data_IF_289514200709
#
_entry.id   IF_289514200709
#
_cell.length_a   1.000
_cell.length_b   1.000
_cell.length_c   1.000
_cell.angle_alpha   90.00
_cell.angle_beta   90.00
_cell.angle_gamma   90.00
#
_symmetry.space_group_name_H-M   'P 1'
#
loop_
_entity.id
_entity.type
_entity.pdbx_description
1 polymer ?
#
# COMPACT_ATOMS: atom_id res chain seq x y z
N UNK A 1 -9.13 -2.73 -6.05
CA UNK A 1 -9.69 -2.13 -4.64
C UNK A 1 -9.58 -3.59 -3.50
N UNK A 2 -9.27 -3.43 -2.56
CA UNK A 2 -9.51 -4.25 -1.23
C UNK A 2 -10.81 -4.08 -0.93
N UNK A 3 -11.40 -5.76 -0.67
CA UNK A 3 -12.41 -5.57 0.02
C UNK A 3 -12.52 -6.43 1.15
N UNK A 4 -12.96 -5.85 2.54
CA UNK A 4 -13.38 -6.51 3.71
C UNK A 4 -14.80 -6.07 3.98
N UNK A 5 -15.69 -7.03 5.02
CA UNK A 5 -16.67 -6.39 5.36
C UNK A 5 -16.67 -6.31 6.59
N UNK A 6 -15.34 -6.15 7.72
CA UNK A 6 -15.60 -5.60 8.76
C UNK A 6 -14.22 -4.08 8.34
N UNK A 7 -14.87 -3.34 9.14
CA UNK A 7 -14.35 -1.83 8.66
C UNK A 7 -12.79 -1.78 9.38
N UNK A 8 -11.82 -1.38 8.93
CA UNK A 8 -10.56 -1.62 9.24
C UNK A 8 -10.22 -0.52 10.46
N UNK A 9 -9.63 -0.31 11.47
CA UNK A 9 -9.82 0.67 12.38
C UNK A 9 -8.02 1.22 12.25
N UNK A 10 -7.42 2.50 12.41
CA UNK A 10 -6.67 2.54 11.84
C UNK A 10 -6.51 4.29 13.12
N UNK A 11 -5.36 4.08 14.24
CA UNK A 11 -5.02 5.26 14.64
C UNK A 11 -3.94 6.36 13.58
N UNK A 12 -4.17 7.21 13.49
CA UNK A 12 -2.88 8.16 12.98
C UNK A 12 -2.29 9.25 13.90
N UNK A 13 -1.27 8.94 13.98
CA UNK A 13 -0.44 10.10 14.45
C UNK A 13 0.60 10.85 13.89
N UNK A 14 0.77 12.85 14.05
CA UNK A 14 1.54 13.50 13.42
C UNK A 14 2.10 13.71 14.70
N UNK A 15 3.00 12.90 14.98
CA UNK A 15 4.72 13.23 15.84
C UNK A 15 6.15 13.47 15.32
N UNK A 16 7.01 14.21 16.16
CA UNK A 16 8.05 14.07 15.94
C UNK A 16 8.64 12.90 15.26
N UNK A 17 9.26 12.29 14.77
CA UNK A 17 9.70 10.80 14.48
C UNK A 17 11.82 10.67 14.44
N UNK A 18 12.59 10.09 14.16
CA UNK A 18 13.90 9.85 14.47
C UNK A 18 14.42 10.29 13.10
N UNK A 19 15.66 11.07 12.82
CA UNK A 19 15.96 11.78 11.61
C UNK A 19 15.85 10.63 10.54
N UNK A 20 15.26 11.04 9.60
CA UNK A 20 15.17 10.44 8.04
C UNK A 20 13.71 9.15 8.27
N UNK A 21 13.21 8.92 9.14
CA UNK A 21 11.84 8.71 8.99
C UNK A 21 10.49 9.44 8.74
N UNK A 22 9.96 8.90 7.20
CA UNK A 22 8.93 10.07 6.61
C UNK A 22 7.44 9.63 7.59
N UNK A 23 7.54 8.42 7.95
CA UNK A 23 6.61 7.63 8.53
C UNK A 23 6.93 6.25 9.38
N UNK A 24 6.04 5.89 10.02
CA UNK A 24 6.25 4.03 10.21
C UNK A 24 4.65 3.70 11.07
N UNK A 25 4.75 2.31 10.51
CA UNK A 25 3.03 1.79 10.79
C UNK A 25 3.56 0.54 11.53
N UNK A 26 3.08 0.15 12.79
CA UNK A 26 2.95 -0.62 13.06
C UNK A 26 1.97 -1.69 13.32
N UNK A 27 1.54 -2.97 13.31
CA UNK A 27 0.39 -4.01 12.68
C UNK A 27 -0.18 -4.34 13.75
N UNK A 28 -1.15 -4.66 14.42
CA UNK A 28 -1.58 -5.17 15.70
C UNK A 28 -1.71 -6.94 14.52
N UNK A 29 -1.12 -7.85 15.60
CA UNK A 29 -0.80 -9.11 15.10
C UNK A 29 -2.03 -10.43 15.63
N UNK A 30 -2.37 -11.03 14.84
CA UNK A 30 -3.11 -12.68 15.14
C UNK A 30 -2.67 -13.39 14.07
N UNK A 31 -2.43 -14.79 14.92
CA UNK A 31 -2.13 -15.98 14.73
C UNK A 31 -3.31 -17.02 15.41
N UNK A 32 -2.88 -18.38 14.62
CA UNK A 32 -3.82 -19.13 14.93
C UNK A 32 -4.76 -19.07 15.13
N UNK A 33 -6.00 -18.48 14.65
CA UNK A 33 -6.95 -17.64 14.79
C UNK A 33 -8.50 -18.75 13.95
N UNK A 34 -9.48 -19.17 14.24
CA UNK A 34 -9.90 -19.55 13.55
C UNK A 34 -10.42 -19.77 12.52
N UNK A 35 -10.05 -20.43 10.77
CA UNK A 35 -9.95 -20.17 9.62
C UNK A 35 -8.68 -19.16 9.30
N UNK A 36 -7.47 -19.55 10.06
CA UNK A 36 -6.16 -18.69 9.36
C UNK A 36 -5.96 -19.96 8.65
N UNK A 37 -5.21 -19.60 7.11
CA UNK A 37 -4.84 -20.44 6.14
C UNK A 37 -3.65 -20.82 6.65
N UNK A 38 -2.61 -20.31 7.28
CA UNK A 38 -1.97 -21.39 7.62
C UNK A 38 -1.47 -21.36 9.01
N UNK A 39 -0.93 -22.66 10.03
CA UNK A 39 -0.72 -22.82 11.08
C UNK A 39 0.67 -21.85 11.58
N UNK A 40 0.68 -21.43 12.56
CA UNK A 40 2.20 -20.92 13.22
C UNK A 40 2.58 -20.12 12.29
N UNK A 41 1.80 -18.90 12.05
CA UNK A 41 1.08 -18.04 11.21
C UNK A 41 1.05 -16.76 11.97
N UNK A 42 1.71 -15.08 11.62
CA UNK A 42 1.42 -14.14 12.18
C UNK A 42 0.42 -13.49 11.03
N UNK A 43 -0.87 -12.93 10.87
CA UNK A 43 -1.46 -11.97 10.17
C UNK A 43 -1.39 -10.48 11.04
N UNK A 44 -1.20 -9.71 10.35
CA UNK A 44 -1.90 -8.51 10.14
C UNK A 44 -3.41 -8.21 10.75
N UNK A 45 -4.11 -7.52 12.08
CA UNK A 45 -5.80 -7.82 12.67
C UNK A 45 -6.38 -7.61 11.29
N UNK A 46 -6.10 -6.63 10.27
CA UNK A 46 -7.13 -5.78 9.29
C UNK A 46 -7.16 -7.12 8.08
N UNK A 47 -6.05 -7.84 8.17
CA UNK A 47 -5.93 -9.08 7.33
C UNK A 47 -6.88 -10.10 7.70
N UNK A 48 -6.49 -10.57 9.58
CA UNK A 48 -7.23 -12.00 9.28
C UNK A 48 -8.72 -11.60 10.08
N UNK A 49 -9.52 -9.96 10.26
CA UNK A 49 -10.52 -9.42 9.98
C UNK A 49 -11.29 -9.82 8.45
N UNK A 50 -10.47 -9.75 7.80
CA UNK A 50 -10.89 -9.97 6.37
C UNK A 50 -10.95 -11.06 5.76
N UNK A 51 -10.39 -12.01 6.55
CA UNK A 51 -10.44 -12.97 6.16
C UNK A 51 -11.81 -14.32 6.56
N UNK A 52 -11.87 -13.72 8.14
CA UNK A 52 -12.75 -14.50 8.37
C UNK A 52 -14.04 -13.88 8.84
N UNK A 53 -14.25 -12.74 7.83
CA UNK A 53 -15.52 -11.68 8.31
C UNK A 53 -15.80 -11.57 9.49
N UNK A 54 -15.20 -11.22 10.48
CA UNK A 54 -14.95 -11.74 12.17
C UNK A 54 -14.15 -9.85 12.59
N UNK A 55 -14.60 -9.44 13.26
CA UNK A 55 -13.97 -8.68 14.27
C UNK A 55 -12.79 -9.43 15.47
N UNK A 56 -12.15 -9.19 15.22
CA UNK A 56 -11.18 -10.68 16.53
C UNK A 56 -10.26 -9.66 16.93
N UNK A 57 -10.63 -8.68 17.21
CA UNK A 57 -9.63 -7.56 17.94
C UNK A 57 -10.30 -6.70 18.99
N UNK A 58 -11.40 -6.83 19.29
CA UNK A 58 -12.81 -6.26 19.49
C UNK A 58 -11.96 -4.95 20.76
N UNK A 59 -12.19 -3.61 20.44
CA UNK A 59 -11.34 -2.64 21.26
C UNK A 59 -10.17 -2.45 20.80
N UNK A 60 -9.62 -2.67 20.02
CA UNK A 60 -7.89 -2.33 19.85
C UNK A 60 -8.11 -2.02 18.08
N UNK A 61 -7.00 -0.91 18.06
CA UNK A 61 -6.85 -0.73 16.43
C UNK A 61 -6.76 -2.25 16.01
N UNK A 62 -6.74 -1.90 14.64
CA UNK A 62 -5.66 -3.16 13.60
C UNK A 62 -3.91 -2.42 13.40
N UNK A 63 -4.15 -1.49 13.09
CA UNK A 63 -2.72 -0.86 13.23
C UNK A 63 -2.55 0.43 13.92
N UNK A 64 -1.10 0.88 13.87
CA UNK A 64 -1.19 2.27 14.67
C UNK A 64 0.17 2.93 13.37
N UNK A 65 -0.75 3.96 12.98
CA UNK A 65 -0.30 4.72 12.01
C UNK A 65 0.83 5.94 12.47
N UNK A 66 2.08 6.35 11.98
CA UNK A 66 3.13 7.21 12.70
C UNK A 66 3.28 8.22 11.54
N UNK A 67 3.10 9.08 11.39
CA UNK A 67 3.40 10.51 9.98
C UNK A 67 4.62 11.43 10.89
N UNK A 68 5.72 11.61 10.41
CA UNK A 68 7.14 12.58 11.33
C UNK A 68 6.22 14.01 11.12
N UNK A 69 6.08 14.86 11.92
CA UNK A 69 5.36 16.49 12.56
C UNK A 69 6.55 17.15 11.87
N UNK A 70 7.80 16.73 12.11
CA UNK A 70 9.12 17.76 11.24
C UNK A 70 9.18 18.05 9.67
N UNK A 71 8.67 17.09 9.05
CA UNK A 71 8.96 17.04 7.79
C UNK A 71 7.76 18.37 7.11
N UNK A 72 8.29 18.85 6.19
CA UNK A 72 7.97 19.83 5.38
C UNK A 72 6.69 18.82 4.00
N UNK A 73 5.32 19.21 4.62
CA UNK A 73 4.56 18.58 4.20
C UNK A 73 3.97 19.21 3.04
N UNK A 74 3.50 18.11 1.98
CA UNK A 74 2.37 18.57 1.02
C UNK A 74 1.13 18.51 1.43
N UNK A 75 0.21 19.16 1.84
CA UNK A 75 -1.07 18.69 2.61
C UNK A 75 -1.97 18.22 1.16
N UNK A 76 -2.05 18.90 -0.51
CA UNK A 76 -2.67 18.68 -1.25
C UNK A 76 -2.81 17.18 -1.55
N UNK A 77 -3.91 16.65 -2.26
CA UNK A 77 -4.44 15.48 -2.86
C UNK A 77 -4.26 15.22 -4.07
N UNK A 78 -3.85 16.41 -4.73
CA UNK A 78 -4.14 16.51 -6.35
C UNK A 78 -3.52 15.99 -7.12
N UNK A 79 -1.60 15.51 -6.67
CA UNK A 79 -0.32 14.93 -7.01
C UNK A 79 0.55 15.97 -7.58
N UNK A 80 0.32 17.63 -6.82
CA UNK A 80 1.27 18.39 -7.60
C UNK A 80 1.89 18.68 -6.65
N UNK A 81 3.12 17.94 -5.84
CA UNK A 81 3.92 17.93 -4.81
C UNK A 81 4.91 18.87 -4.92
N UNK A 82 4.81 20.03 -4.76
CA UNK A 82 6.17 21.25 -4.72
C UNK A 82 7.67 20.30 -4.42
N UNK A 83 8.60 20.73 -5.27
CA UNK A 83 10.06 20.20 -5.12
C UNK A 83 10.66 20.24 -4.02
N UNK A 84 10.40 21.15 -2.73
CA UNK A 84 10.37 21.61 -1.48
C UNK A 84 10.06 20.59 -0.53
N UNK A 85 8.78 19.96 -1.10
CA UNK A 85 7.87 18.57 0.11
C UNK A 85 7.59 17.68 -0.19
N UNK A 86 7.23 17.05 0.85
CA UNK A 86 6.89 15.35 1.29
C UNK A 86 5.79 15.10 0.53
N UNK A 87 5.18 14.59 -0.07
CA UNK A 87 3.06 14.22 -0.17
C UNK A 87 3.08 13.41 0.54
N UNK A 88 2.07 14.14 1.41
CA UNK A 88 1.32 13.26 2.45
C UNK A 88 0.63 12.48 2.61
N UNK A 89 0.09 12.13 1.10
CA UNK A 89 -1.23 10.79 0.61
C UNK A 89 -0.23 10.02 0.59
N UNK A 90 1.14 9.79 -0.22
CA UNK A 90 2.19 9.20 -0.42
C UNK A 90 2.70 8.61 0.35
N UNK A 91 3.15 8.89 1.69
CA UNK A 91 3.59 8.14 2.85
C UNK A 91 2.48 7.92 3.73
N UNK A 92 1.61 8.42 3.69
CA UNK A 92 0.18 7.99 4.59
C UNK A 92 -0.21 6.64 3.56
N UNK A 93 -0.39 6.19 2.54
CA UNK A 93 -0.90 5.24 1.47
C UNK A 93 0.10 4.37 1.64
N UNK A 94 1.66 4.29 1.83
CA UNK A 94 2.38 3.51 2.11
C UNK A 94 2.56 3.04 3.43
N UNK A 95 2.71 3.80 4.34
CA UNK A 95 2.27 3.06 5.71
C UNK A 95 1.28 2.13 5.98
N UNK A 96 -0.25 2.90 5.17
CA UNK A 96 -1.20 2.10 5.25
C UNK A 96 -1.05 0.86 4.12
N UNK A 97 -0.53 0.44 3.65
CA UNK A 97 0.12 -0.98 3.18
C UNK A 97 0.98 -1.65 4.00
N UNK A 98 1.63 -1.19 4.51
CA UNK A 98 2.34 -2.32 6.13
C UNK A 98 1.63 -2.57 6.97
N UNK A 99 0.16 -1.52 7.36
CA UNK A 99 -1.17 -1.50 8.28
C UNK A 99 -1.65 -2.78 7.62
N UNK A 100 -1.81 -2.85 6.57
CA UNK A 100 -2.67 -4.04 5.77
C UNK A 100 -1.81 -5.07 5.63
N UNK A 101 -0.40 -5.47 6.07
CA UNK A 101 0.27 -6.49 5.94
C UNK A 101 1.02 -6.87 4.75
N UNK A 102 1.50 -5.53 4.20
CA UNK A 102 2.84 -5.96 3.65
C UNK A 102 3.97 -5.55 4.83
N UNK A 103 4.05 -6.43 5.42
CA UNK A 103 5.09 -6.59 6.86
C UNK A 103 5.23 -7.88 7.11
N UNK A 104 6.66 -7.90 7.85
CA UNK A 104 7.86 -9.26 8.06
C UNK A 104 8.26 -9.06 9.41
N UNK A 105 8.11 -10.34 9.90
CA UNK A 105 9.10 -10.37 11.30
C UNK A 105 10.34 -10.43 11.45
N UNK A 106 11.30 -10.32 10.29
CA UNK A 106 12.32 -10.37 9.96
C UNK A 106 13.25 -9.68 10.61
N UNK A 107 14.07 -9.64 12.06
CA UNK A 107 15.34 -9.00 12.73
C UNK A 107 17.00 -10.16 12.48
N UNK A 108 17.64 -8.80 12.74
CA UNK A 108 19.37 -9.61 12.69
C UNK A 108 19.61 -8.88 13.94
N UNK A 109 20.13 -9.73 14.87
CA UNK A 109 20.91 -9.36 15.86
C UNK A 109 22.50 -10.08 16.26
N UNK A 110 23.57 -9.71 15.82
CA UNK A 110 25.04 -9.70 16.38
C UNK A 110 24.77 -10.68 14.70
N UNK A 111 25.23 -11.78 14.70
CA UNK A 111 25.44 -12.88 13.68
C UNK A 111 24.45 -13.45 13.03
N UNK A 112 23.26 -13.43 13.56
CA UNK A 112 21.96 -14.05 13.46
C UNK A 112 20.62 -13.46 12.91
N UNK A 113 20.12 -13.95 12.02
CA UNK A 113 19.00 -13.48 11.30
C UNK A 113 17.91 -14.56 12.12
N UNK A 114 16.39 -13.83 12.38
CA UNK A 114 15.49 -14.33 12.91
C UNK A 114 14.35 -14.18 12.09
N UNK A 115 12.96 -15.01 12.48
CA UNK A 115 11.88 -14.03 12.13
C UNK A 115 11.10 -14.25 13.24
N UNK A 116 10.13 -13.12 13.99
CA UNK A 116 9.63 -13.47 14.97
C UNK A 116 9.83 -12.93 16.38
N UNK A 117 11.09 -12.17 16.46
CA UNK A 117 11.97 -11.90 17.77
C UNK A 117 11.94 -10.40 17.69
N UNK A 118 11.19 -9.44 17.10
CA UNK A 118 11.00 -8.45 17.07
C UNK A 118 10.20 -8.12 18.23
N UNK A 119 10.90 -6.92 19.60
CA UNK A 119 10.29 -6.95 20.52
C UNK A 119 9.82 -5.18 20.58
N UNK A 120 9.07 -4.72 21.14
CA UNK A 120 8.73 -2.90 21.32
C UNK A 120 9.70 -2.66 21.30
N UNK A 121 10.96 -2.61 21.94
CA UNK A 121 12.10 -1.82 22.13
C UNK A 121 12.81 -1.50 20.53
N UNK A 122 13.02 -2.50 19.67
CA UNK A 122 12.91 -2.37 18.42
C UNK A 122 12.38 -1.08 17.97
N UNK A 123 11.46 -0.44 18.21
CA UNK A 123 10.89 0.58 17.75
C UNK A 123 11.05 2.25 19.04
N UNK A 124 11.87 1.79 19.36
CA UNK A 124 11.93 2.89 20.81
C UNK A 124 11.53 3.97 20.22
N UNK A 125 11.18 5.39 20.33
CA UNK A 125 10.79 5.46 21.41
C UNK A 125 9.67 5.34 21.23
N UNK A 126 8.82 4.61 19.42
CA UNK A 126 7.35 4.44 19.57
C UNK A 126 6.46 3.23 20.23
N UNK A 127 5.51 3.70 20.91
CA UNK A 127 4.52 2.54 20.88
C UNK A 127 3.60 2.28 20.20
N UNK A 128 2.96 0.84 20.97
CA UNK A 128 1.65 0.41 20.26
C UNK A 128 0.11 0.61 21.17
N UNK A 129 -0.62 1.65 20.37
CA UNK A 129 -1.82 0.84 22.10
C UNK A 129 -2.75 -0.28 22.27
N UNK A 130 -1.72 -1.23 21.04
CA UNK A 130 -2.94 -2.05 21.37
C UNK A 130 -1.49 -3.23 22.44
N UNK A 131 -1.63 -4.23 23.43
CA UNK A 131 0.01 -5.03 23.30
C UNK A 131 0.64 -5.88 22.47
N UNK A 132 2.06 -5.40 22.46
CA UNK A 132 3.00 -6.29 21.94
C UNK A 132 2.89 -7.22 22.22
N UNK A 133 2.49 -8.59 21.25
CA UNK A 133 2.30 -9.78 21.63
C UNK A 133 3.61 -10.56 21.61
N UNK A 134 3.72 -11.47 22.37
CA UNK A 134 5.02 -12.44 22.18
C UNK A 134 4.48 -13.01 20.56
N UNK A 135 5.51 -13.34 19.59
CA UNK A 135 5.81 -13.67 18.35
C UNK A 135 6.21 -15.06 18.11
N UNK A 136 6.28 -15.37 19.35
CA UNK A 136 6.62 -16.84 19.25
C UNK A 136 7.71 -17.58 18.28
N UNK A 137 9.24 -16.48 18.06
CA UNK A 137 9.69 -17.35 16.77
C UNK A 137 9.21 -17.86 16.12
N UNK A 138 7.73 -16.76 15.70
CA UNK A 138 7.16 -17.53 14.62
C UNK A 138 6.82 -16.20 12.94
N UNK A 139 6.58 -16.92 11.48
CA UNK A 139 6.96 -15.80 11.33
C UNK A 139 5.50 -15.47 10.33
N UNK A 140 5.70 -13.93 9.79
CA UNK A 140 4.37 -13.39 9.46
C UNK A 140 3.73 -14.14 8.26
N UNK A 141 2.70 -13.82 7.61
CA UNK A 141 1.91 -14.48 6.31
C UNK A 141 2.75 -13.50 5.33
N UNK A 142 3.50 -12.61 5.26
CA UNK A 142 4.38 -11.72 4.19
C UNK A 142 5.71 -13.11 4.09
N UNK A 143 6.43 -13.10 5.39
CA UNK A 143 7.45 -13.87 5.28
C UNK A 143 7.62 -15.08 4.82
N UNK A 144 6.58 -15.90 5.11
CA UNK A 144 6.27 -17.20 4.29
C UNK A 144 6.32 -17.19 2.77
N UNK A 145 6.42 -15.75 2.03
CA UNK A 145 6.81 -16.13 0.72
C UNK A 145 7.93 -15.65 0.30
N UNK A 146 8.68 -15.38 1.54
CA UNK A 146 10.23 -14.63 1.18
C UNK A 146 10.96 -16.16 0.57
N UNK A 147 11.48 -15.86 -0.83
CA UNK A 147 12.97 -16.62 -1.21
C UNK A 147 14.26 -16.34 -1.32
N UNK A 148 15.20 -16.75 -1.44
CA UNK A 148 16.41 -16.72 -1.76
C UNK A 148 16.74 -16.78 -2.94
N UNK A 149 17.63 -16.39 -4.13
CA UNK A 149 18.11 -16.59 -5.44
C UNK A 149 18.02 -17.88 -6.19
N UNK A 150 17.81 -18.90 -5.21
CA UNK A 150 17.54 -20.46 -5.63
C UNK A 150 16.73 -20.58 -6.10
N UNK A 151 15.36 -19.93 -4.93
CA UNK A 151 13.97 -19.81 -4.81
C UNK A 151 13.88 -21.15 -3.54
N UNK A 152 14.34 -21.11 -2.64
CA UNK A 152 14.25 -21.51 -1.46
C UNK A 152 13.66 -20.85 -0.16
N UNK A 153 12.22 -20.67 0.25
CA UNK A 153 11.60 -20.27 1.33
C UNK A 153 12.91 -19.97 2.29
N UNK A 154 12.71 -19.00 2.69
CA UNK A 154 13.25 -17.83 3.87
C UNK A 154 13.02 -18.92 5.51
N UNK A 155 11.77 -19.40 5.42
CA UNK A 155 10.88 -19.88 6.49
C UNK A 155 11.34 -21.47 6.77
N UNK A 156 12.09 -21.91 5.50
CA UNK A 156 12.61 -23.56 5.60
C UNK A 156 13.79 -23.54 6.46
N UNK A 157 14.99 -22.21 6.69
CA UNK A 157 16.13 -22.30 7.77
C UNK A 157 16.12 -22.47 8.89
N UNK A 158 16.57 -22.54 9.41
CA UNK A 158 16.40 -22.69 10.82
C UNK A 158 16.29 -21.75 11.44
N UNK A 159 15.42 -20.99 12.51
CA UNK A 159 14.89 -19.80 13.10
C UNK A 159 15.15 -19.83 14.77
N UNK A 160 16.05 -19.03 15.13
CA UNK A 160 17.25 -18.20 14.53
C UNK A 160 18.52 -18.81 13.79
N UNK A 161 19.43 -18.41 12.50
CA UNK A 161 20.32 -18.63 12.04
C UNK A 161 21.51 -17.96 11.48
N UNK A 162 22.31 -18.13 11.58
CA UNK A 162 23.56 -17.07 10.34
C UNK A 162 22.89 -17.55 9.01
N UNK A 163 22.41 -18.59 8.80
CA UNK A 163 22.04 -18.84 7.02
C UNK A 163 20.58 -17.97 7.12
N UNK A 164 19.90 -17.76 7.89
CA UNK A 164 18.91 -16.61 7.61
C UNK A 164 19.75 -14.92 8.00
N UNK A 165 20.27 -14.86 8.16
CA UNK A 165 21.06 -13.29 7.87
C UNK A 165 21.68 -13.67 6.94
N UNK A 166 22.52 -14.25 6.25
CA UNK A 166 22.79 -14.44 4.64
C UNK A 166 22.10 -14.07 3.83
N UNK A 167 21.04 -14.92 3.73
CA UNK A 167 19.43 -14.72 3.18
C UNK A 167 19.34 -13.20 3.42
N UNK A 168 19.28 -12.33 4.63
CA UNK A 168 18.17 -11.44 4.34
C UNK A 168 19.10 -9.96 4.28
N UNK A 169 20.33 -10.36 3.33
CA UNK A 169 21.09 -9.34 2.59
C UNK A 169 21.62 -10.03 1.29
N UNK A 170 22.54 -9.04 1.14
CA UNK A 170 23.10 -9.31 -0.67
C UNK A 170 22.32 -9.24 -1.66
N UNK A 171 21.18 -8.60 -1.40
CA UNK A 171 20.24 -7.91 -2.63
C UNK A 171 19.70 -9.48 -3.56
N UNK A 172 19.02 -10.44 -2.71
CA UNK A 172 18.94 -11.87 -3.33
C UNK A 172 17.53 -12.34 -2.96
N UNK A 173 16.72 -11.39 -2.17
CA UNK A 173 15.69 -11.70 -1.86
C UNK A 173 14.31 -11.35 -2.72
N UNK A 174 13.27 -13.06 -2.67
CA UNK A 174 12.22 -11.99 -3.87
C UNK A 174 10.96 -12.73 -3.25
N UNK A 175 9.89 -12.13 -3.81
CA UNK A 175 8.65 -12.63 -3.34
C UNK A 175 7.80 -13.52 -4.22
N UNK A 176 7.56 -14.70 -3.16
CA UNK A 176 7.01 -15.77 -4.12
C UNK A 176 5.71 -15.84 -4.15
N UNK A 177 4.96 -15.43 -4.97
CA UNK A 177 3.67 -15.04 -4.81
C UNK A 177 2.90 -15.02 -6.23
N UNK A 178 2.16 -15.77 -6.56
CA UNK A 178 1.61 -16.03 -8.41
C UNK A 178 0.75 -14.53 -8.93
N UNK A 179 0.41 -14.29 -7.95
CA UNK A 179 -0.83 -12.73 -8.23
C UNK A 179 0.72 -11.41 -8.17
N UNK A 180 1.40 -11.96 -7.58
CA UNK A 180 2.16 -10.86 -7.55
C UNK A 180 3.54 -11.28 -8.98
N UNK A 181 3.81 -12.22 -8.98
CA UNK A 181 4.80 -12.30 -10.32
C UNK A 181 4.03 -12.42 -11.68
N UNK A 182 2.38 -12.41 -11.43
CA UNK A 182 1.97 -12.27 -12.64
C UNK A 182 2.20 -10.65 -13.07
N UNK A 183 1.80 -9.97 -12.33
CA UNK A 183 1.76 -8.43 -12.02
C UNK A 183 3.37 -7.90 -12.88
N UNK A 184 4.38 -8.83 -12.65
CA UNK A 184 5.77 -8.79 -12.55
C UNK A 184 6.09 -9.44 -14.02
N UNK A 185 5.32 -9.60 -14.51
CA UNK A 185 5.70 -10.10 -16.22
C UNK A 185 6.10 -11.88 -15.71
N UNK A 186 5.26 -12.54 -14.99
CA UNK A 186 6.06 -13.76 -14.66
C UNK A 186 7.09 -14.01 -13.74
N UNK A 187 7.80 -12.85 -13.52
CA UNK A 187 8.91 -12.83 -12.65
C UNK A 187 8.45 -12.87 -11.03
N UNK A 188 9.28 -13.25 -9.79
CA UNK A 188 9.46 -12.83 -8.67
C UNK A 188 9.43 -11.27 -8.37
N UNK A 189 8.85 -10.70 -7.47
CA UNK A 189 9.27 -9.01 -7.26
C UNK A 189 10.72 -9.41 -6.33
N UNK A 190 10.86 -8.43 -6.94
CA UNK A 190 12.49 -8.48 -5.94
C UNK A 190 12.45 -7.84 -4.50
N UNK A 191 13.10 -8.12 -3.49
CA UNK A 191 12.79 -7.46 -2.13
C UNK A 191 14.09 -6.65 -1.87
N UNK A 192 13.76 -5.64 -0.78
CA UNK A 192 14.92 -4.59 -0.50
C UNK A 192 15.78 -5.63 0.42
N UNK A 193 16.81 -6.29 -0.19
CA UNK A 193 17.60 -7.03 0.87
C UNK A 193 19.41 -6.13 1.15
N UNK A 194 19.31 -4.78 1.52
CA UNK A 194 20.24 -4.17 1.00
C UNK A 194 21.89 -5.20 1.86
N UNK A 195 22.89 -4.75 1.51
CA UNK A 195 24.38 -5.82 1.99
C UNK A 195 24.78 -5.48 3.31
N UNK A 196 23.74 -4.25 4.29
CA UNK A 196 23.38 -3.89 5.88
C UNK A 196 22.15 -4.21 5.67
N UNK A 197 21.36 -5.20 6.78
CA UNK A 197 20.59 -5.38 7.49
C UNK A 197 20.09 -4.34 7.71
N UNK A 198 18.80 -3.24 6.96
CA UNK A 198 17.70 -2.20 7.99
C UNK A 198 16.87 -2.45 8.34
N UNK A 199 16.61 -2.63 9.74
CA UNK A 199 15.10 -2.74 10.55
C UNK A 199 14.27 -1.45 10.30
N UNK A 200 12.80 -2.43 10.01
CA UNK A 200 12.28 -1.67 9.15
C UNK A 200 12.42 -1.48 8.06
N UNK A 201 13.27 -1.59 7.02
CA UNK A 201 13.29 -1.28 5.89
C UNK A 201 13.49 -3.10 5.00
N UNK A 202 14.31 -3.57 5.66
CA UNK A 202 15.10 -4.61 4.59
C UNK A 202 13.58 -5.71 4.60
N UNK A 203 13.94 -6.64 3.66
CA UNK A 203 12.59 -7.82 3.51
C UNK A 203 11.05 -7.14 3.54
N UNK A 204 10.86 -5.75 4.02
CA UNK A 204 9.53 -5.48 3.89
C UNK A 204 9.40 -4.55 2.98
N UNK A 205 10.12 -3.91 1.86
CA UNK A 205 9.68 -3.34 0.50
C UNK A 205 10.16 -3.75 -0.50
N UNK A 206 10.01 -3.56 -1.47
CA UNK A 206 9.81 -3.72 -2.87
C UNK A 206 11.82 -3.02 -3.02
N UNK A 207 12.00 -3.54 -3.74
CA UNK A 207 14.22 -3.22 -4.30
C UNK A 207 13.83 -2.24 -5.38
N UNK A 208 14.39 -1.01 -4.20
CA UNK A 208 14.60 0.23 -4.75
C UNK A 208 15.27 0.59 -6.33
N UNK A 209 15.95 -0.53 -6.80
CA UNK A 209 16.87 -0.28 -7.97
C UNK A 209 16.57 -1.16 -9.03
N UNK A 210 15.67 -2.07 -8.78
CA UNK A 210 14.30 -2.81 -9.50
C UNK A 210 13.27 -1.68 -9.78
N UNK A 211 12.61 -1.33 -8.86
CA UNK A 211 11.21 -0.33 -9.32
C UNK A 211 11.86 1.16 -8.66
N UNK A 212 12.57 1.77 -9.13
CA UNK A 212 12.85 3.13 -9.15
C UNK A 212 11.76 4.07 -9.05
N UNK A 213 12.25 5.55 -8.59
CA UNK A 213 11.44 6.60 -8.63
C UNK A 213 10.72 6.34 -10.04
N UNK A 214 9.60 7.37 -10.16
CA UNK A 214 8.68 7.05 -11.48
C UNK A 214 8.36 5.44 -12.14
N UNK A 215 8.34 4.49 -11.43
CA UNK A 215 8.35 3.32 -11.86
C UNK A 215 6.78 2.85 -10.68
N UNK A 216 5.67 2.48 -11.69
CA UNK A 216 4.56 2.12 -10.91
C UNK A 216 4.63 1.79 -9.47
N UNK A 217 6.16 0.42 -9.60
CA UNK A 217 5.56 0.23 -8.34
C UNK A 217 6.58 0.52 -6.86
N UNK A 218 6.88 1.89 -7.02
CA UNK A 218 7.99 3.16 -6.51
C UNK A 218 7.54 3.16 -4.92
N UNK A 219 5.51 2.93 -5.05
CA UNK A 219 5.39 3.45 -3.82
C UNK A 219 5.81 2.44 -2.74
N UNK A 220 5.71 1.43 -2.18
CA UNK A 220 6.23 0.24 -1.28
C UNK A 220 8.04 -0.08 -1.40
N UNK A 221 8.69 1.08 -2.20
CA UNK A 221 10.40 0.92 -2.28
C UNK A 221 10.53 1.94 -0.65
N UNK A 222 12.31 1.45 0.25
CA UNK A 222 12.14 2.10 1.27
C UNK A 222 12.80 3.59 0.91
N UNK A 223 12.20 4.43 0.12
CA UNK A 223 12.62 6.15 0.34
C UNK A 223 11.63 6.13 -1.20
N UNK A 224 11.68 7.66 -0.41
CA UNK A 224 10.78 8.58 -1.08
C UNK A 224 11.70 9.61 -1.22
N UNK A 225 11.81 10.22 -2.55
CA UNK A 225 11.92 11.68 -3.03
C UNK A 225 11.02 12.91 -2.59
N UNK A 226 11.33 14.40 -1.97
CA UNK A 226 10.83 15.37 -2.36
C UNK A 226 10.06 15.42 -3.51
N UNK A 227 9.16 16.21 -3.89
CA UNK A 227 7.97 16.26 -4.93
C UNK A 227 7.47 14.73 -5.39
N UNK A 228 7.75 14.04 -4.59
CA UNK A 228 7.10 12.67 -5.70
C UNK A 228 5.64 12.49 -4.84
N UNK A 229 4.56 12.37 -5.83
CA UNK A 229 3.30 12.11 -5.69
C UNK A 229 2.93 11.03 -6.23
N UNK A 230 2.74 9.86 -4.90
CA UNK A 230 2.19 8.59 -5.78
C UNK A 230 1.49 7.94 -5.13
N UNK A 231 -0.37 8.52 -5.54
CA UNK A 231 -1.42 7.60 -4.96
C UNK A 231 -1.66 6.10 -5.48
N UNK A 232 -1.24 5.67 -5.93
CA UNK A 232 -1.34 4.07 -6.19
C UNK A 232 0.10 3.44 -5.36
N UNK A 233 -0.64 2.52 -5.18
CA UNK A 233 0.21 1.19 -4.47
C UNK A 233 1.18 0.50 -5.75
N UNK A 234 0.33 0.49 -6.60
CA UNK A 234 0.73 -0.47 -8.17
C UNK A 234 0.35 -1.76 -8.27
N UNK A 235 1.01 -2.58 -9.28
CA UNK A 235 -0.15 -3.81 -9.82
C UNK A 235 0.98 -4.76 -8.83
N UNK A 236 2.07 -4.46 -8.52
CA UNK A 236 3.04 -5.90 -7.39
C UNK A 236 2.34 -6.00 -6.39
N UNK A 237 2.23 -4.67 -5.52
CA UNK A 237 1.65 -4.00 -4.21
C UNK A 237 0.70 -5.17 -4.25
N UNK A 238 -0.54 -4.56 -4.95
CA UNK A 238 -1.98 -5.50 -5.11
C UNK A 238 -2.10 -6.46 -5.55
N UNK A 239 -0.90 -7.17 -6.15
CA UNK A 239 -0.34 -9.02 -5.84
C UNK A 239 -0.22 -9.70 -4.47
N UNK A 240 0.65 -8.69 -4.59
CA UNK A 240 1.34 -9.55 -2.61
C UNK A 240 -0.17 -9.39 -1.52
N UNK A 241 -0.55 -7.94 -1.76
CA UNK A 241 -1.86 -8.81 -0.51
C UNK A 241 -2.51 -9.32 -1.20
N UNK A 242 -3.02 -9.63 -2.45
CA UNK A 242 -3.60 -10.82 -2.83
C UNK A 242 -2.93 -12.68 -2.61
N UNK A 243 -1.80 -12.27 -2.75
CA UNK A 243 -0.98 -13.65 -2.48
C UNK A 243 -0.99 -13.65 -1.02
N UNK A 244 -1.44 -12.84 0.32
CA UNK A 244 -0.83 -13.25 1.66
C UNK A 244 -2.48 -13.06 2.36
N UNK A 245 -3.53 -12.89 0.99
CA UNK A 245 -4.89 -13.55 1.48
C UNK A 245 -5.53 -12.45 1.39
N UNK A 246 -5.62 -11.11 1.22
CA UNK A 246 -6.46 -10.37 0.92
C UNK A 246 -7.97 -10.66 -0.16
N UNK A 247 -8.58 -10.06 -0.51
CA UNK A 247 -10.22 -10.22 -1.43
C UNK A 247 -9.73 -9.09 -2.15
N UNK A 248 -8.85 -9.05 -3.43
CA UNK A 248 -8.72 -7.78 -4.75
C UNK A 248 -9.07 -8.07 -5.40
N UNK A 249 -10.08 -6.70 -5.66
CA UNK A 249 -10.66 -6.95 -6.72
C UNK A 249 -9.69 -5.70 -7.76
N UNK A 250 -8.92 -6.15 -8.30
CA UNK A 250 -7.90 -4.75 -8.95
C UNK A 250 -7.95 -6.01 -10.47
N UNK A 251 -7.96 -4.70 -11.44
CA UNK A 251 -7.92 -5.24 -12.74
C UNK A 251 -6.71 -4.54 -13.78
N UNK A 252 -5.94 -4.44 -13.02
CA UNK A 252 -4.49 -3.78 -13.76
C UNK A 252 -3.84 -4.82 -14.66
N UNK A 253 -3.79 -4.29 -15.73
CA UNK A 253 -3.22 -5.37 -16.95
C UNK A 253 -1.34 -5.65 -16.68
N UNK A 254 -0.84 -6.86 -16.36
CA UNK A 254 0.58 -7.25 -16.12
C UNK A 254 1.18 -6.87 -17.31
N UNK A 255 2.15 -6.20 -16.82
CA UNK A 255 3.06 -5.74 -17.87
C UNK A 255 3.26 -4.32 -18.74
N UNK A 256 2.31 -3.95 -18.64
CA UNK A 256 1.88 -2.61 -18.97
C UNK A 256 2.82 -1.60 -17.81
N UNK A 257 3.38 -0.80 -17.88
CA UNK A 257 4.05 0.04 -17.03
C UNK A 257 2.78 0.57 -17.41
N UNK A 258 1.64 0.73 -16.32
CA UNK A 258 0.52 2.18 -16.67
C UNK A 258 1.31 3.13 -16.84
N UNK A 259 1.43 3.40 -18.10
CA UNK A 259 1.71 5.22 -18.61
C UNK A 259 1.32 6.21 -17.30
N UNK A 260 2.21 6.29 -16.27
CA UNK A 260 1.93 6.57 -15.65
C UNK A 260 0.36 7.15 -15.02
N UNK A 261 -0.65 5.64 -15.29
CA UNK A 261 -2.25 5.92 -15.24
C UNK A 261 -2.37 6.80 -14.10
N UNK A 262 -2.82 8.13 -14.25
CA UNK A 262 -3.38 8.76 -13.95
C UNK A 262 -4.83 8.60 -13.92
N UNK A 263 -5.42 7.78 -14.17
CA UNK A 263 -6.64 7.36 -14.20
C UNK A 263 -7.78 8.18 -13.88
N UNK A 264 -8.69 8.93 -14.26
CA UNK A 264 -10.10 9.83 -14.04
C UNK A 264 -10.38 8.83 -12.66
N UNK A 265 -10.72 9.38 -11.66
CA UNK A 265 -11.61 8.77 -10.79
C UNK A 265 -12.47 9.71 -10.04
N UNK A 266 -13.76 8.88 -9.77
CA UNK A 266 -14.75 9.75 -9.41
C UNK A 266 -15.50 9.12 -8.20
N UNK A 267 -15.83 9.95 -7.57
CA UNK A 267 -15.95 9.42 -5.73
C UNK A 267 -16.96 10.50 -4.92
N UNK A 268 -17.95 10.40 -4.22
CA UNK A 268 -18.32 9.05 -4.19
C UNK A 268 -19.20 8.73 -5.04
N UNK A 269 -19.07 7.24 -5.71
CA UNK A 269 -19.90 6.36 -6.68
C UNK A 269 -20.77 5.60 -5.59
N UNK A 270 -21.85 5.47 -5.47
CA UNK A 270 -23.29 6.66 -5.92
C UNK A 270 -22.94 8.05 -4.91
N UNK A 271 -23.56 8.95 -5.60
CA UNK A 271 -23.31 10.60 -5.24
C UNK A 271 -24.06 11.51 -4.82
N UNK A 272 -24.97 11.79 -3.95
CA UNK A 272 -25.91 12.64 -3.49
C UNK A 272 -25.93 13.90 -4.02
N UNK A 273 -24.82 15.04 -3.65
CA UNK A 273 -24.44 16.17 -3.87
C UNK A 273 -23.04 16.97 -4.61
N UNK A 274 -22.07 16.22 -4.28
CA UNK A 274 -20.98 16.30 -5.20
C UNK A 274 -20.33 15.43 -5.50
N UNK A 275 -19.70 15.37 -6.05
CA UNK A 275 -18.32 14.38 -6.67
C UNK A 275 -17.16 14.91 -6.94
N UNK A 276 -16.34 14.41 -6.37
CA UNK A 276 -14.61 14.38 -6.55
C UNK A 276 -14.33 13.97 -7.57
N UNK A 277 -13.16 14.63 -8.08
CA UNK A 277 -12.65 13.82 -9.34
C UNK A 277 -10.98 14.00 -8.97
N UNK A 278 -10.27 12.93 -9.50
CA UNK A 278 -9.18 12.99 -9.76
C UNK A 278 -8.38 12.70 -10.81
N UNK A 279 -7.37 13.01 -11.62
CA UNK A 279 -6.97 12.64 -12.69
C UNK A 279 -6.00 13.90 -12.65
N UNK A 280 -4.86 13.82 -13.71
CA UNK A 280 -3.98 14.21 -14.33
C UNK A 280 -3.88 15.71 -14.62
N UNK A 281 -3.94 17.18 -13.70
CA UNK A 281 -4.39 18.41 -13.88
C UNK A 281 -3.25 19.21 -14.39
N UNK A 282 -2.41 18.32 -15.26
CA UNK A 282 -0.87 19.52 -15.35
C UNK A 282 -0.99 19.50 -16.85
N UNK A 283 -2.22 18.67 -17.53
CA UNK A 283 -2.35 19.22 -19.07
C UNK A 283 -3.32 20.19 -19.12
N UNK A 284 -3.70 20.86 -20.19
CA UNK A 284 -5.01 21.57 -21.16
C UNK A 284 -5.88 20.43 -21.60
N UNK A 285 -6.91 20.59 -21.09
CA UNK A 285 -7.73 19.34 -21.51
C UNK A 285 -9.27 19.83 -21.44
N UNK A 286 -10.27 19.25 -22.26
CA UNK A 286 -11.95 19.16 -22.20
C UNK A 286 -12.28 18.22 -21.09
N UNK A 287 -13.37 18.91 -20.03
CA UNK A 287 -13.85 17.94 -19.00
C UNK A 287 -15.66 18.06 -19.56
N UNK A 288 -16.13 16.80 -19.87
CA UNK A 288 -17.77 17.17 -20.05
C UNK A 288 -18.44 16.27 -19.31
N UNK A 289 -19.43 16.31 -19.33
CA UNK A 289 -20.44 15.55 -18.09
C UNK A 289 -21.90 15.32 -19.20
N UNK A 290 -21.79 14.07 -19.24
CA UNK A 290 -23.10 13.98 -20.17
C UNK A 290 -24.35 13.28 -19.53
N UNK A 291 -25.54 12.73 -19.25
CA UNK A 291 -26.44 11.69 -18.97
C UNK A 291 -26.28 10.46 -19.75
N UNK A 292 -26.98 9.53 -19.87
CA UNK A 292 -26.95 8.31 -20.41
C UNK A 292 -27.59 8.82 -22.36
N UNK A 293 -28.10 9.58 -21.93
CA UNK A 293 -28.70 9.65 -23.83
C UNK A 293 -27.70 10.60 -24.41
N UNK A 294 -26.64 11.10 -24.06
CA UNK A 294 -25.60 11.85 -24.29
C UNK A 294 -26.10 13.27 -24.64
N UNK A 295 -26.95 13.44 -23.56
CA UNK A 295 -27.33 15.07 -23.52
C UNK A 295 -26.54 15.91 -22.81
N UNK A 296 -25.55 17.39 -22.84
CA UNK A 296 -24.47 17.61 -21.95
C UNK A 296 -24.84 18.16 -21.00
N UNK A 297 -24.33 18.10 -19.48
CA UNK A 297 -24.77 19.14 -18.55
C UNK A 297 -23.96 20.09 -18.31
N UNK A 298 -22.53 19.68 -18.28
CA UNK A 298 -21.21 20.40 -17.94
C UNK A 298 -20.45 20.09 -19.09
N UNK A 299 -19.50 21.18 -19.16
CA UNK A 299 -18.15 20.95 -20.00
C UNK A 299 -17.45 22.39 -19.66
N UNK A 300 -16.28 21.98 -19.13
CA UNK A 300 -14.97 22.86 -18.82
C UNK A 300 -14.18 22.33 -19.55
N UNK A 301 -13.12 23.67 -19.49
CA UNK A 301 -11.49 23.46 -19.94
C UNK A 301 -10.52 23.15 -19.35
N UNK A 302 -10.76 22.80 -18.39
CA UNK A 302 -10.14 22.32 -17.51
C UNK A 302 -10.29 20.85 -16.19
N UNK A 303 -9.62 20.17 -15.66
CA UNK A 303 -10.42 19.05 -15.02
C UNK A 303 -10.96 19.35 -13.53
N UNK A 304 -11.71 19.88 -12.85
CA UNK A 304 -12.21 20.30 -11.83
C UNK A 304 -11.85 19.51 -10.49
N UNK A 305 -11.25 19.59 -9.49
CA UNK A 305 -11.26 18.65 -8.39
C UNK A 305 -12.79 18.37 -7.91
N UNK A 306 -13.73 18.71 -8.26
CA UNK A 306 -14.84 18.79 -7.66
C UNK A 306 -16.13 19.23 -8.49
N UNK A 307 -17.33 19.03 -8.19
CA UNK A 307 -18.53 19.59 -8.98
C UNK A 307 -19.73 19.20 -7.94
N UNK A 308 -20.05 20.07 -8.07
CA UNK A 308 -22.41 20.10 -7.38
C UNK A 308 -22.40 19.56 -8.38
N UNK A 309 -23.76 18.34 -8.25
CA UNK A 309 -24.59 17.61 -8.77
C UNK A 309 -25.95 17.45 -7.79
N UNK A 310 -26.17 18.76 -7.19
CA UNK A 310 -27.47 19.04 -6.86
C UNK A 310 -28.61 19.67 -7.49
N UNK A 311 -28.05 19.75 -8.82
CA UNK A 311 -29.11 20.48 -9.43
C UNK A 311 -29.26 19.34 -11.03
N UNK A 312 -28.78 17.82 -10.81
CA UNK A 312 -28.76 17.07 -11.18
C UNK A 312 -29.96 15.98 -10.95
N UNK A 313 -30.39 15.21 -12.33
CA UNK A 313 -31.59 14.56 -11.81
C UNK A 313 -31.18 13.28 -11.33
N UNK A 314 -32.18 12.09 -11.01
CA UNK A 314 -31.41 10.85 -10.22
C UNK A 314 -31.39 10.10 -11.61
N UNK A 315 -30.01 9.21 -11.91
CA UNK A 315 -29.40 8.62 -13.10
C UNK A 315 -28.05 8.01 -13.09
N UNK A 316 -27.66 7.98 -13.96
CA UNK A 316 -26.59 7.59 -14.77
C UNK A 316 -26.02 8.81 -15.06
N UNK A 317 -24.52 9.35 -14.81
CA UNK A 317 -24.12 10.37 -15.94
C UNK A 317 -22.37 9.69 -16.47
N UNK A 318 -22.22 9.96 -17.05
CA UNK A 318 -20.92 9.58 -17.95
C UNK A 318 -19.83 10.80 -17.92
N UNK A 319 -18.34 10.80 -17.53
CA UNK A 319 -17.56 11.61 -17.34
C UNK A 319 -16.98 11.42 -18.71
N UNK A 320 -16.53 12.64 -19.38
CA UNK A 320 -14.89 12.31 -20.44
C UNK A 320 -14.36 13.45 -20.13
N UNK A 321 -12.79 13.19 -19.85
CA UNK A 321 -11.30 13.91 -19.74
C UNK A 321 -10.81 13.42 -20.84
N UNK A 322 -10.68 14.88 -22.08
CA UNK A 322 -9.94 14.75 -23.16
C UNK A 322 -8.78 15.50 -23.19
N UNK A 323 -7.81 15.02 -22.97
CA UNK A 323 -6.48 16.09 -23.73
C UNK A 323 -5.46 15.52 -24.71
N UNK A 324 -4.82 16.38 -24.93
CA UNK A 324 -4.01 16.40 -26.38
C UNK A 324 -2.96 14.72 -26.48
N UNK A 325 -3.35 13.76 -25.16
CA UNK A 325 -2.21 12.67 -25.12
C UNK A 325 -3.68 11.48 -24.71
N UNK A 326 -4.64 11.67 -24.10
CA UNK A 326 -5.28 10.54 -23.40
C UNK A 326 -6.64 11.43 -23.71
N UNK A 327 -7.58 10.21 -24.01
CA UNK A 327 -9.37 10.60 -23.70
C UNK A 327 -9.20 9.38 -22.58
N UNK A 328 -10.06 9.79 -21.36
CA UNK A 328 -10.82 8.62 -20.44
C UNK A 328 -11.73 8.95 -20.14
N UNK A 329 -12.78 8.15 -19.53
CA UNK A 329 -14.12 7.98 -19.28
C UNK A 329 -14.28 7.46 -17.99
N UNK A 330 -15.46 8.09 -17.28
CA UNK A 330 -16.09 7.17 -16.08
C UNK A 330 -17.50 7.58 -15.70
N UNK A 331 -18.23 6.67 -14.89
CA UNK A 331 -19.54 6.94 -14.90
C UNK A 331 -19.89 7.12 -13.44
N UNK A 332 -20.99 7.87 -12.94
CA UNK A 332 -21.25 8.21 -11.76
C UNK A 332 -23.00 8.04 -12.10
N UNK A 333 -23.51 7.51 -10.40
CA UNK A 333 -24.71 7.19 -10.51
C UNK A 333 -25.35 8.33 -9.32
N UNK A 334 -25.84 9.25 -9.93
CA UNK A 334 -26.50 10.36 -8.99
C UNK A 334 -28.42 9.59 -8.48
N UNK A 335 -27.92 9.87 -7.01
CA UNK A 335 -29.13 9.40 -6.48
C UNK A 335 -29.78 10.72 -5.12
#
# INVERSE_FOLDING_TARGET
>A
MLNSSVPIKVNAYFIPLLPGLLGITLPNGRKDFSGAPFPATWYSTALSNSITDMELNTGESDFDLYLNSGINWYYGTDGNCPASKYDLVSIALHEMCHGLGFVGLAKVTGTTGSFGLLEEIDFAPITTTFPWPDLDTLPAIFDTRLTDSDGNFLTTFPNPSTDLKSNFTGNQVYFDGENASQMNNGFKPKMYAPSSFALGSSLVHLNESTYPAGNVNELMTPFAGASNAVHDPGPIVMGILKDIGWNVNYTGVPGEIPAKVHSLKVFPNPASTTIWITGNNNHLGKFEVTDVSGHRILKLDYLPASISIDGFSNGVYIIRWLNDEVTETRTFLKY
#
